data_IF_014374903960
#
_entry.id   IF_014374903960
#
_cell.length_a   1.000
_cell.length_b   1.000
_cell.length_c   1.000
_cell.angle_alpha   90.00
_cell.angle_beta   90.00
_cell.angle_gamma   90.00
#
_symmetry.space_group_name_H-M   'P 1'
#
loop_
_entity.id
_entity.type
_entity.pdbx_description
1 polymer ?
#
# COMPACT_ATOMS: atom_id res chain seq x y z
N UNK A 1 -18.66 4.71 18.46
CA UNK A 1 -17.80 5.95 17.78
C UNK A 1 -17.85 6.13 15.99
N UNK A 2 -18.08 7.05 15.55
CA UNK A 2 -18.61 6.78 14.51
C UNK A 2 -17.15 7.29 13.81
N UNK A 3 -16.72 6.33 12.53
CA UNK A 3 -15.62 6.46 11.57
C UNK A 3 -15.28 8.35 11.84
N UNK A 4 -16.06 8.60 10.96
CA UNK A 4 -15.69 10.20 11.08
C UNK A 4 -15.55 10.72 12.42
N UNK A 5 -15.56 10.60 13.32
CA UNK A 5 -15.08 11.46 14.62
C UNK A 5 -13.71 11.26 14.83
N UNK A 6 -13.61 9.75 14.50
CA UNK A 6 -12.02 9.16 14.81
C UNK A 6 -10.98 9.87 13.74
N UNK A 7 -11.35 10.48 12.76
CA UNK A 7 -10.11 10.70 11.58
C UNK A 7 -10.24 12.28 11.21
N UNK A 8 -11.49 13.08 11.64
CA UNK A 8 -11.67 14.66 11.30
C UNK A 8 -10.89 15.23 11.14
N UNK A 9 -9.72 15.03 12.72
CA UNK A 9 -9.22 15.51 13.10
C UNK A 9 -7.54 15.53 12.36
N UNK A 10 -7.09 14.22 11.73
CA UNK A 10 -5.93 14.33 10.59
C UNK A 10 -5.65 14.77 9.84
N UNK A 11 -4.70 15.83 9.84
CA UNK A 11 -4.62 16.60 8.49
C UNK A 11 -4.38 15.83 7.62
N UNK A 12 -4.27 16.46 6.39
CA UNK A 12 -4.22 16.22 4.85
C UNK A 12 -3.49 15.47 4.59
N UNK A 13 -2.18 16.16 5.11
CA UNK A 13 -0.54 15.83 4.86
C UNK A 13 -0.20 14.36 5.58
N UNK A 14 -1.44 13.62 6.43
CA UNK A 14 -1.09 12.79 7.47
C UNK A 14 -1.47 11.42 6.18
N UNK A 15 -2.41 12.04 4.97
CA UNK A 15 -3.08 10.33 4.51
C UNK A 15 -1.96 10.39 3.26
N UNK A 16 -1.97 9.40 2.80
CA UNK A 16 -1.24 8.54 1.72
C UNK A 16 -2.42 8.02 1.18
N UNK A 17 -2.29 8.54 -0.47
CA UNK A 17 -3.07 7.92 -1.33
C UNK A 17 -2.92 6.32 -1.91
N UNK A 18 -3.88 6.00 -2.06
CA UNK A 18 -3.75 4.17 -2.63
C UNK A 18 -4.45 4.29 -3.74
N UNK A 19 -3.45 3.80 -4.22
CA UNK A 19 -3.84 3.59 -6.29
C UNK A 19 -3.77 2.31 -6.40
N UNK A 20 -4.48 1.23 -7.40
CA UNK A 20 -4.78 0.21 -7.81
C UNK A 20 -4.03 0.32 -9.54
N UNK A 21 -2.66 -0.23 -9.89
CA UNK A 21 -2.74 -0.29 -11.24
C UNK A 21 -2.89 -1.67 -12.08
N UNK A 22 -4.20 -1.22 -12.89
CA UNK A 22 -4.86 -1.73 -13.84
C UNK A 22 -4.47 -1.25 -15.34
N UNK A 23 -4.00 -2.13 -16.09
CA UNK A 23 -3.77 -2.20 -17.26
C UNK A 23 -2.93 -0.96 -17.81
N UNK A 24 -1.63 -0.34 -17.23
CA UNK A 24 -1.10 0.54 -17.23
C UNK A 24 -1.61 1.88 -16.54
N UNK A 25 -2.89 2.16 -15.83
CA UNK A 25 -3.15 3.30 -15.54
C UNK A 25 -3.64 3.55 -14.00
N UNK A 26 -3.09 4.08 -13.29
CA UNK A 26 -3.61 4.05 -12.08
C UNK A 26 -5.35 4.51 -11.54
N UNK A 27 -5.34 3.55 -10.99
CA UNK A 27 -6.68 3.93 -10.47
C UNK A 27 -7.20 4.33 -8.82
N UNK A 28 -7.49 5.62 -8.69
CA UNK A 28 -7.82 5.56 -7.02
C UNK A 28 -8.65 4.98 -6.77
N UNK A 29 -8.14 4.03 -5.12
CA UNK A 29 -8.75 3.15 -4.57
C UNK A 29 -9.26 3.26 -3.24
N UNK A 30 -8.74 4.62 -2.39
CA UNK A 30 -8.95 5.73 -1.05
C UNK A 30 -7.85 5.56 -0.73
N UNK A 31 -7.78 7.05 0.67
CA UNK A 31 -6.72 7.16 1.29
C UNK A 31 -6.17 6.69 3.04
N UNK A 32 -5.33 6.09 3.44
CA UNK A 32 -5.38 5.83 4.42
C UNK A 32 -4.26 6.99 5.42
N UNK A 33 -4.27 6.67 6.77
CA UNK A 33 -3.47 7.38 7.64
C UNK A 33 -2.22 6.92 7.55
N UNK A 34 -1.03 7.53 7.32
CA UNK A 34 0.27 7.27 7.40
C UNK A 34 0.52 6.04 8.99
N UNK A 35 0.05 6.58 10.12
CA UNK A 35 0.24 5.96 11.20
C UNK A 35 -0.49 4.73 11.36
N UNK A 36 -1.39 4.28 10.64
CA UNK A 36 -2.12 2.59 10.15
C UNK A 36 -0.67 1.71 9.33
N UNK A 37 -0.19 2.31 8.40
CA UNK A 37 1.09 1.96 8.18
C UNK A 37 2.16 0.98 8.85
N UNK A 38 2.38 -0.09 8.73
CA UNK A 38 3.21 -0.84 9.12
C UNK A 38 4.38 -1.55 8.68
N UNK A 39 5.47 -1.42 8.47
CA UNK A 39 5.91 -1.96 7.74
C UNK A 39 6.99 -0.81 6.95
N UNK A 40 7.90 -1.36 5.97
CA UNK A 40 8.80 -0.32 5.32
C UNK A 40 7.66 -0.45 3.88
N UNK A 41 7.72 1.00 3.51
CA UNK A 41 7.30 1.47 1.73
C UNK A 41 8.63 0.81 1.31
N UNK A 42 8.64 -0.10 0.59
CA UNK A 42 9.35 -0.67 -0.51
C UNK A 42 9.31 0.19 -1.75
N UNK A 43 10.07 1.20 -2.06
CA UNK A 43 9.98 2.20 -3.43
C UNK A 43 10.11 1.42 -4.37
N UNK A 44 9.80 0.08 -4.59
CA UNK A 44 10.47 -0.80 -5.25
C UNK A 44 9.51 -0.93 -6.65
N UNK A 45 9.84 -1.32 -7.99
CA UNK A 45 9.36 -1.64 -9.02
C UNK A 45 9.14 -3.06 -8.98
N UNK A 46 7.69 -3.85 -9.14
CA UNK A 46 7.14 -5.33 -9.63
C UNK A 46 7.54 -5.08 -11.15
N UNK A 47 8.72 -6.04 -11.13
CA UNK A 47 9.44 -6.55 -12.36
C UNK A 47 8.75 -7.77 -12.69
N UNK A 48 8.50 -8.76 -11.48
CA UNK A 48 7.75 -9.74 -12.35
C UNK A 48 6.55 -10.70 -11.13
N UNK A 49 5.31 -11.07 -11.34
CA UNK A 49 4.70 -11.57 -10.12
C UNK A 49 5.01 -12.76 -10.54
N UNK A 50 5.28 -13.29 -9.19
CA UNK A 50 5.85 -14.95 -9.10
C UNK A 50 4.46 -16.00 -8.86
N UNK A 51 3.97 -15.76 -7.83
CA UNK A 51 2.73 -16.14 -7.17
C UNK A 51 1.91 -15.65 -6.69
N UNK A 52 0.38 -16.53 -6.50
CA UNK A 52 -0.70 -16.33 -5.34
C UNK A 52 -0.91 -17.51 -4.55
N UNK A 53 -0.80 -17.13 -3.44
CA UNK A 53 -1.30 -18.73 -2.36
C UNK A 53 -2.35 -18.15 -2.08
N UNK A 54 -3.33 -18.63 -2.36
CA UNK A 54 -4.10 -18.87 -1.52
C UNK A 54 -4.67 -19.58 0.04
N UNK A 55 -4.19 -18.34 1.10
CA UNK A 55 -4.85 -19.53 2.30
C UNK A 55 -6.09 -19.47 2.72
N UNK A 56 -6.03 -20.67 2.11
CA UNK A 56 -7.85 -21.18 2.58
C UNK A 56 -8.40 -21.05 3.93
N UNK A 57 -7.31 -21.38 4.94
CA UNK A 57 -7.76 -21.47 6.25
C UNK A 57 -7.96 -19.91 6.80
N UNK A 58 -7.64 -18.65 6.07
CA UNK A 58 -7.19 -17.25 6.82
C UNK A 58 -8.02 -16.43 5.69
N UNK A 59 -8.89 -16.22 4.89
CA UNK A 59 -9.32 -15.84 3.69
C UNK A 59 -8.70 -14.63 3.51
N UNK A 60 -7.53 -14.76 3.72
CA UNK A 60 -6.68 -13.86 2.48
C UNK A 60 -5.85 -14.27 1.47
N UNK A 61 -5.44 -13.85 0.23
CA UNK A 61 -3.97 -14.24 -0.52
C UNK A 61 -2.46 -13.77 -0.52
N UNK A 62 -1.87 -14.56 -0.35
CA UNK A 62 -0.19 -14.54 -0.42
C UNK A 62 0.13 -13.81 -2.05
N UNK A 63 0.00 -12.84 -2.13
CA UNK A 63 0.69 -12.35 -3.45
C UNK A 63 2.60 -12.12 -3.46
N UNK A 64 3.13 -12.84 -4.13
CA UNK A 64 4.63 -12.72 -4.31
C UNK A 64 5.14 -12.12 -5.65
N UNK A 65 5.97 -11.00 -5.51
CA UNK A 65 6.44 -10.81 -6.29
C UNK A 65 8.06 -10.52 -6.38
N UNK A 66 8.44 -10.27 -7.55
CA UNK A 66 10.19 -9.69 -7.87
C UNK A 66 9.72 -8.15 -8.30
N UNK A 67 10.43 -7.64 -7.17
CA UNK A 67 10.54 -6.65 -7.10
C UNK A 67 12.43 -5.88 -7.04
N UNK A 68 12.35 -4.71 -7.94
CA UNK A 68 13.83 -3.64 -8.10
C UNK A 68 13.50 -2.42 -7.74
N UNK A 69 14.64 -2.39 -6.82
CA UNK A 69 14.67 -0.92 -6.40
C UNK A 69 14.65 0.16 -7.24
N UNK A 70 13.61 1.32 -7.20
CA UNK A 70 13.72 2.12 -7.99
C UNK A 70 14.79 3.31 -7.36
N UNK A 71 15.83 3.21 -8.72
CA UNK A 71 16.96 3.86 -8.23
C UNK A 71 17.08 5.16 -7.83
N UNK A 72 16.03 5.57 -7.77
CA UNK A 72 15.73 7.10 -6.99
C UNK A 72 15.31 7.60 -5.46
N UNK A 73 14.81 6.68 -5.00
CA UNK A 73 13.52 7.63 -3.64
C UNK A 73 13.65 5.96 -2.93
N UNK A 74 14.89 5.78 -1.84
CA UNK A 74 14.47 5.49 -0.27
C UNK A 74 13.96 6.59 0.40
N UNK A 75 12.87 6.03 1.22
CA UNK A 75 11.84 6.80 1.36
C UNK A 75 11.84 6.29 2.82
N UNK A 76 12.56 6.44 4.45
CA UNK A 76 12.40 5.53 5.59
C UNK A 76 11.33 6.69 5.95
N UNK A 77 10.69 5.82 7.01
CA UNK A 77 9.49 6.40 8.12
C UNK A 77 10.18 5.98 9.27
N UNK A 78 9.94 7.04 10.16
CA UNK A 78 10.61 6.44 11.95
C UNK A 78 9.60 5.94 12.50
#
# INVERSE_FOLDING_TARGET
MKLYEAIKDIPDSEWLDISEVKRDKPLHIGRIPKELLKGEILNRKVVKHLSVRSSENRGYSIHCFYVEARKKDIHKFE
#
